data_IF_610275952918
#
_entry.id   IF_610275952918
#
_cell.length_a   1.000
_cell.length_b   1.000
_cell.length_c   1.000
_cell.angle_alpha   90.00
_cell.angle_beta   90.00
_cell.angle_gamma   90.00
#
_symmetry.space_group_name_H-M   'P 1'
#
loop_
_entity.id
_entity.type
_entity.pdbx_description
1 polymer ?
#
# COMPACT_ATOMS: atom_id res chain seq x y z
N UNK A 1 5.06 2.42 -23.30
CA UNK A 1 6.42 2.32 -24.23
C UNK A 1 7.27 2.29 -22.34
N UNK A 2 8.62 1.67 -22.37
CA UNK A 2 9.34 1.59 -20.89
C UNK A 2 10.17 3.02 -21.40
N UNK A 3 10.34 3.90 -19.99
CA UNK A 3 10.74 5.05 -19.62
C UNK A 3 11.89 4.82 -18.37
N UNK A 4 12.77 5.83 -18.97
CA UNK A 4 13.77 5.88 -17.91
C UNK A 4 13.91 7.17 -16.75
N UNK A 5 13.17 7.06 -15.47
CA UNK A 5 13.12 7.71 -13.97
C UNK A 5 14.32 8.77 -14.62
N UNK A 6 13.87 10.45 -14.47
CA UNK A 6 15.08 11.13 -14.60
C UNK A 6 15.39 12.00 -13.29
N UNK A 7 15.02 11.94 -12.33
CA UNK A 7 14.99 12.39 -11.20
C UNK A 7 15.33 11.56 -9.72
N UNK A 8 15.59 12.37 -9.11
CA UNK A 8 15.74 11.53 -7.87
C UNK A 8 14.95 11.34 -7.03
N UNK A 9 14.53 10.01 -6.18
CA UNK A 9 13.46 9.56 -5.20
C UNK A 9 14.44 9.39 -3.96
N UNK A 10 14.15 10.51 -3.50
CA UNK A 10 14.34 10.91 -1.94
C UNK A 10 14.43 9.56 -0.93
N UNK A 11 13.19 8.52 -1.09
CA UNK A 11 12.58 7.27 -0.38
C UNK A 11 14.02 6.22 -1.00
N UNK A 12 14.62 6.14 -1.57
CA UNK A 12 15.80 5.53 -2.24
C UNK A 12 16.70 5.47 -1.52
N UNK A 13 17.38 6.69 -1.08
CA UNK A 13 18.89 6.77 -0.21
C UNK A 13 18.38 5.94 1.12
N UNK A 14 17.62 5.53 1.44
CA UNK A 14 17.54 4.57 2.36
C UNK A 14 18.51 2.96 1.68
N UNK A 15 18.70 2.78 0.35
CA UNK A 15 19.37 1.52 0.49
C UNK A 15 20.73 2.20 0.06
N UNK A 16 21.43 0.20 0.31
CA UNK A 16 23.01 0.31 0.74
C UNK A 16 23.28 1.30 -0.54
N UNK A 17 23.06 0.82 -1.65
CA UNK A 17 23.27 1.80 -3.01
C UNK A 17 22.08 1.84 -4.29
N UNK A 18 21.97 3.21 -3.98
CA UNK A 18 21.27 3.84 -5.08
C UNK A 18 21.26 3.36 -6.50
N UNK A 19 19.94 2.80 -6.99
CA UNK A 19 20.03 2.34 -8.04
C UNK A 19 20.53 3.42 -9.72
N UNK A 20 21.52 2.90 -10.21
CA UNK A 20 21.87 3.69 -11.11
C UNK A 20 20.65 3.90 -12.57
N UNK A 21 20.10 3.19 -12.39
CA UNK A 21 18.70 3.16 -13.51
C UNK A 21 17.50 2.67 -13.36
N UNK A 22 16.22 3.35 -13.11
CA UNK A 22 15.18 2.81 -12.61
C UNK A 22 13.87 3.37 -13.94
N UNK A 23 13.55 2.06 -14.36
CA UNK A 23 12.74 1.65 -15.24
C UNK A 23 11.22 1.70 -14.80
N UNK A 24 10.35 2.28 -15.71
CA UNK A 24 9.21 2.52 -15.25
C UNK A 24 7.81 2.55 -16.15
N UNK A 25 6.67 2.09 -15.85
CA UNK A 25 5.84 2.34 -16.67
C UNK A 25 4.50 2.78 -15.97
N UNK A 26 3.51 3.55 -16.56
CA UNK A 26 2.31 4.26 -15.62
C UNK A 26 2.61 5.18 -15.39
N UNK A 27 1.98 5.60 -14.16
CA UNK A 27 1.81 6.53 -13.04
C UNK A 27 2.67 6.81 -12.31
N UNK A 28 3.57 8.07 -12.63
CA UNK A 28 5.00 8.19 -11.86
C UNK A 28 4.54 9.29 -10.44
N UNK A 29 3.16 10.06 -10.75
CA UNK A 29 2.87 10.81 -9.41
C UNK A 29 2.52 9.98 -8.15
N UNK A 30 2.42 8.49 -8.42
CA UNK A 30 2.02 7.45 -7.25
C UNK A 30 3.36 7.80 -6.21
N UNK A 31 4.81 8.07 -6.96
CA UNK A 31 6.08 8.31 -6.17
C UNK A 31 5.65 9.38 -5.35
N UNK A 32 5.03 10.27 -5.37
CA UNK A 32 4.94 11.69 -4.01
C UNK A 32 3.55 11.39 -3.39
N UNK A 33 3.27 10.17 -3.39
CA UNK A 33 2.32 9.69 -2.40
C UNK A 33 2.72 9.19 -1.02
N UNK A 34 2.26 9.35 0.11
CA UNK A 34 2.13 9.07 1.43
C UNK A 34 2.15 7.34 1.17
N UNK A 35 3.05 6.35 1.07
CA UNK A 35 3.26 4.94 0.65
C UNK A 35 3.12 3.93 1.97
N UNK A 36 2.97 2.93 1.62
CA UNK A 36 3.28 1.59 2.50
C UNK A 36 3.13 0.54 1.71
N UNK A 37 4.34 -0.29 1.95
CA UNK A 37 4.99 -1.62 1.21
C UNK A 37 4.20 -2.66 2.37
N UNK A 38 3.79 -3.82 1.37
CA UNK A 38 3.00 -4.78 1.76
C UNK A 38 3.38 -5.91 1.11
N UNK A 39 3.71 -6.68 1.85
CA UNK A 39 4.85 -8.39 1.53
C UNK A 39 3.78 -9.32 2.26
N UNK A 40 4.37 -10.31 1.87
CA UNK A 40 4.28 -11.62 2.78
C UNK A 40 4.30 -13.05 2.12
N UNK A 41 4.06 -13.95 2.64
CA UNK A 41 4.00 -15.13 1.95
C UNK A 41 3.19 -15.47 0.35
N UNK A 42 3.79 -15.97 -0.50
CA UNK A 42 3.06 -16.56 -1.32
C UNK A 42 1.85 -17.56 -1.21
N UNK A 43 1.39 -18.27 -0.61
CA UNK A 43 0.88 -19.26 -0.11
C UNK A 43 0.07 -18.51 1.45
N UNK A 44 -0.75 -17.18 1.50
CA UNK A 44 -1.62 -16.92 2.34
C UNK A 44 -2.73 -18.12 2.68
N UNK A 45 -3.30 -18.10 4.01
CA UNK A 45 -3.97 -18.59 4.73
C UNK A 45 -5.47 -17.73 4.56
N UNK A 46 -6.82 -18.21 4.23
CA UNK A 46 -7.68 -17.44 3.87
C UNK A 46 -7.85 -15.78 4.65
N UNK A 47 -7.84 -16.11 5.93
CA UNK A 47 -7.77 -15.21 7.64
C UNK A 47 -6.86 -13.68 6.29
N UNK A 48 -5.62 -14.27 6.59
CA UNK A 48 -4.52 -13.14 5.85
C UNK A 48 -5.33 -12.67 4.32
N UNK A 49 -5.86 -13.46 3.83
CA UNK A 49 -6.05 -13.18 2.10
C UNK A 49 -7.15 -11.58 2.38
N UNK A 50 -7.61 -12.17 3.40
CA UNK A 50 -9.46 -10.78 3.88
C UNK A 50 -9.11 -10.16 3.90
N UNK A 51 -7.75 -10.29 5.32
CA UNK A 51 -7.55 -8.87 5.83
C UNK A 51 -6.24 -7.93 5.33
N UNK A 52 -5.51 -8.72 4.17
CA UNK A 52 -4.75 -8.19 2.78
C UNK A 52 -5.79 -7.00 1.90
N UNK A 53 -6.71 -8.05 1.81
CA UNK A 53 -7.19 -6.78 0.54
C UNK A 53 -8.15 -5.51 1.03
N UNK A 54 -8.76 -5.92 2.48
CA UNK A 54 -9.00 -5.00 3.34
C UNK A 54 -8.61 -4.16 3.38
N UNK A 55 -7.34 -3.97 4.06
CA UNK A 55 -6.46 -2.74 4.86
C UNK A 55 -5.78 -2.68 3.68
N UNK A 56 -5.87 -2.97 2.48
CA UNK A 56 -5.06 -2.26 1.66
C UNK A 56 -5.87 -1.11 0.72
N UNK A 57 -7.22 -1.56 0.55
CA UNK A 57 -8.56 -0.70 0.12
C UNK A 57 -8.84 0.45 1.27
N UNK A 58 -8.30 0.02 2.25
CA UNK A 58 -9.07 1.15 3.21
C UNK A 58 -7.73 1.84 3.38
N UNK A 59 -6.81 1.68 3.56
CA UNK A 59 -5.32 2.72 3.26
C UNK A 59 -5.27 2.88 1.63
N UNK A 60 -5.72 2.67 0.65
CA UNK A 60 -5.85 3.36 -0.40
C UNK A 60 -6.54 4.51 -0.51
N UNK A 61 -8.22 3.73 -0.32
CA UNK A 61 -9.23 4.99 -0.34
C UNK A 61 -8.91 6.57 0.71
N UNK A 62 -8.19 6.06 1.61
CA UNK A 62 -7.31 7.44 2.73
C UNK A 62 -5.90 7.94 1.00
N UNK A 63 -6.08 7.50 -0.12
CA UNK A 63 -4.81 8.37 -0.28
C UNK A 63 -3.32 7.61 -0.36
N UNK A 64 -3.15 6.44 0.32
CA UNK A 64 -1.93 6.25 0.51
C UNK A 64 -1.56 4.93 -0.42
N UNK A 65 -0.67 5.67 -0.53
CA UNK A 65 -0.50 4.46 -2.39
C UNK A 65 0.48 3.05 -1.46
N UNK A 66 -0.27 1.83 -2.45
CA UNK A 66 0.35 0.66 -1.68
C UNK A 66 1.75 0.27 -2.74
N UNK A 67 2.54 -0.26 -1.96
CA UNK A 67 3.54 -0.83 -2.83
C UNK A 67 3.82 -2.29 -2.50
N UNK A 68 4.51 -2.93 -3.65
CA UNK A 68 4.48 -4.64 -3.51
C UNK A 68 5.47 -5.08 -4.48
N UNK A 69 5.56 -6.25 -4.78
CA UNK A 69 6.28 -7.31 -5.53
C UNK A 69 6.09 -7.90 -6.44
N UNK A 70 4.74 -7.32 -6.61
CA UNK A 70 3.66 -8.47 -7.41
C UNK A 70 4.11 -9.77 -7.81
N UNK A 71 4.54 -10.36 -6.50
CA UNK A 71 4.56 -11.91 -6.31
C UNK A 71 2.84 -12.49 -6.29
N UNK A 72 3.29 -14.08 -6.30
CA UNK A 72 1.61 -14.43 -5.71
C UNK A 72 1.44 -14.27 -4.14
N UNK A 73 0.37 -14.63 -4.06
CA UNK A 73 0.07 -14.31 -2.46
C UNK A 73 -0.57 -13.12 -2.31
N UNK A 74 0.18 -12.44 -0.87
CA UNK A 74 -0.62 -11.71 -0.53
C UNK A 74 0.06 -10.34 -1.43
N UNK A 75 1.43 -9.85 -2.15
CA UNK A 75 1.70 -9.17 -3.14
C UNK A 75 0.39 -8.78 -4.07
N UNK A 76 0.22 -10.02 -4.48
CA UNK A 76 -0.74 -9.94 -6.14
C UNK A 76 -2.40 -9.14 -5.12
N UNK A 77 -2.85 -9.64 -3.75
CA UNK A 77 -4.02 -9.62 -2.82
C UNK A 77 -3.41 -8.25 -2.97
N UNK A 78 -2.51 -7.79 -2.57
CA UNK A 78 -2.21 -6.16 -1.98
C UNK A 78 -2.64 -5.11 -3.04
N UNK A 79 -2.31 -5.18 -4.43
CA UNK A 79 -2.68 -4.91 -5.38
C UNK A 79 -3.95 -4.28 -5.67
N UNK A 80 -4.77 -5.74 -5.81
CA UNK A 80 -6.02 -5.88 -5.77
C UNK A 80 -6.77 -5.03 -4.67
N UNK A 81 -6.66 -5.10 -3.66
CA UNK A 81 -7.22 -4.04 -3.09
C UNK A 81 -6.73 -3.22 -2.65
N UNK A 82 -5.70 -2.75 -2.96
CA UNK A 82 -5.42 -1.40 -3.55
C UNK A 82 -5.90 -0.48 -4.25
N UNK A 83 -6.42 -1.46 -5.46
CA UNK A 83 -6.92 -0.65 -6.54
C UNK A 83 -5.72 -0.74 -7.67
N UNK A 84 -5.46 -0.75 -8.82
CA UNK A 84 -4.76 -0.70 -9.49
C UNK A 84 -4.17 0.37 -9.63
N UNK A 85 -4.94 1.66 -9.71
CA UNK A 85 -4.63 2.82 -9.82
C UNK A 85 -3.88 3.72 -9.00
N UNK A 86 -3.84 2.65 -7.63
CA UNK A 86 -3.27 3.63 -6.61
C UNK A 86 -2.39 2.41 -5.82
N UNK A 87 -1.23 2.03 -6.77
CA UNK A 87 -0.25 0.88 -6.14
C UNK A 87 0.94 0.86 -7.42
N UNK A 88 2.16 0.99 -6.84
CA UNK A 88 3.38 0.72 -7.20
C UNK A 88 3.92 -0.84 -7.06
N UNK A 89 3.72 -1.41 -8.49
CA UNK A 89 4.74 -3.11 -8.33
C UNK A 89 6.55 -2.88 -8.77
N UNK A 90 6.95 -3.06 -7.85
CA UNK A 90 8.61 -3.41 -8.25
C UNK A 90 9.03 -4.44 -8.51
N UNK A 91 9.26 -4.98 -9.73
CA UNK A 91 9.66 -6.17 -10.57
C UNK A 91 11.08 -6.30 -10.33
N UNK A 92 11.12 -8.13 -10.05
CA UNK A 92 12.43 -8.26 -10.41
C UNK A 92 13.63 -8.72 -11.21
N UNK A 93 12.62 -8.13 -12.23
CA UNK A 93 12.87 -8.44 -14.04
C UNK A 93 12.48 -7.46 -14.44
N UNK A 94 13.33 -7.06 -16.01
CA UNK A 94 12.68 -6.06 -16.89
C UNK A 94 11.01 -5.91 -17.01
N UNK A 95 10.70 -4.67 -17.47
CA UNK A 95 9.04 -4.37 -17.28
C UNK A 95 8.21 -5.38 -18.73
N UNK A 96 9.09 -5.50 -19.79
CA UNK A 96 8.51 -6.59 -20.68
C UNK A 96 8.24 -7.97 -20.14
N UNK A 97 8.97 -8.53 -19.54
CA UNK A 97 8.60 -9.87 -18.82
C UNK A 97 7.13 -9.66 -17.33
N UNK A 98 6.38 -10.30 -17.97
CA UNK A 98 5.00 -10.96 -16.88
C UNK A 98 5.20 -11.64 -15.99
N UNK A 99 6.14 -11.56 -14.84
CA UNK A 99 6.64 -12.77 -13.74
C UNK A 99 6.01 -12.55 -12.28
N UNK A 100 5.40 -13.60 -11.51
CA UNK A 100 4.80 -14.62 -12.45
C UNK A 100 3.99 -14.32 -13.50
N UNK A 101 3.42 -15.77 -14.48
CA UNK A 101 2.92 -15.86 -15.08
C UNK A 101 1.52 -15.59 -14.73
N UNK A 102 0.62 -15.69 -14.13
CA UNK A 102 -0.52 -16.15 -13.37
C UNK A 102 -1.14 -14.53 -12.99
N UNK A 103 0.03 -13.99 -12.88
CA UNK A 103 -0.29 -12.39 -12.12
C UNK A 103 -0.32 -11.47 -13.41
N UNK A 104 0.07 -12.17 -14.62
CA UNK A 104 -0.47 -11.25 -15.73
C UNK A 104 -1.00 -10.14 -16.05
N UNK A 105 -2.29 -10.70 -15.82
CA UNK A 105 -3.64 -9.81 -15.60
C UNK A 105 -3.02 -8.73 -14.84
N UNK A 106 -3.03 -8.88 -13.73
CA UNK A 106 -2.79 -7.84 -12.62
C UNK A 106 -1.53 -6.83 -12.79
N UNK A 107 -0.59 -7.11 -13.52
CA UNK A 107 0.43 -6.89 -14.24
C UNK A 107 0.13 -5.45 -14.96
N UNK A 108 -0.50 -6.74 -16.13
CA UNK A 108 -0.87 -5.48 -16.94
C UNK A 108 -2.16 -4.48 -16.46
N UNK A 109 -2.62 -4.37 -15.59
CA UNK A 109 -3.81 -3.76 -14.92
C UNK A 109 -2.95 -2.51 -14.57
N UNK A 110 -2.26 -3.00 -13.23
CA UNK A 110 -1.38 -2.29 -12.62
C UNK A 110 -0.11 -0.85 -14.45
N UNK A 111 0.28 -1.78 -15.35
CA UNK A 111 0.81 -0.91 -16.06
C UNK A 111 0.07 0.12 -16.92
N UNK A 112 -1.44 0.08 -16.50
CA UNK A 112 -2.30 0.66 -17.63
C UNK A 112 -2.62 2.09 -16.62
N UNK A 113 -2.68 1.73 -14.97
CA UNK A 113 -3.35 2.89 -14.18
C UNK A 113 -2.61 3.14 -12.82
N UNK A 114 -1.44 2.48 -12.66
CA UNK A 114 -0.94 2.26 -11.28
C UNK A 114 0.43 2.68 -11.99
N UNK A 115 1.38 1.90 -11.11
CA UNK A 115 2.83 2.24 -11.86
C UNK A 115 3.79 0.81 -11.82
N UNK A 116 4.21 0.26 -12.81
CA UNK A 116 5.37 -0.45 -12.91
C UNK A 116 7.00 0.47 -12.33
N UNK A 117 7.42 -0.49 -11.44
CA UNK A 117 8.69 0.16 -11.77
C UNK A 117 9.95 -1.37 -11.54
N UNK A 118 11.07 -0.97 -12.34
CA UNK A 118 12.20 -2.08 -11.97
C UNK A 118 13.66 -1.59 -11.99
N UNK A 119 14.82 -1.68 -11.13
CA UNK A 119 15.98 -1.21 -11.47
C UNK A 119 16.76 -2.14 -12.78
N UNK A 120 15.87 -3.15 -13.67
CA UNK A 120 16.37 -4.20 -14.93
C UNK A 120 16.27 -3.27 -15.85
N UNK A 121 17.06 -3.19 -17.35
CA UNK A 121 16.57 -3.52 -18.42
C UNK A 121 15.64 -3.86 -18.76
N UNK A 122 14.70 -3.81 -19.75
CA UNK A 122 13.85 -4.84 -20.55
C UNK A 122 14.27 -5.96 -20.98
N UNK A 123 13.51 -6.98 -21.10
CA UNK A 123 13.80 -8.43 -21.40
C UNK A 123 14.99 -9.06 -20.11
N UNK A 124 15.86 -8.60 -18.98
CA UNK A 124 16.20 -9.03 -17.95
C UNK A 124 15.69 -10.24 -17.03
N UNK A 125 15.94 -11.36 -16.99
CA UNK A 125 15.02 -12.23 -16.31
C UNK A 125 15.47 -11.92 -14.86
N UNK A 126 14.49 -12.73 -14.22
CA UNK A 126 14.81 -12.76 -13.00
C UNK A 126 15.83 -13.44 -12.35
N UNK A 127 16.22 -13.70 -11.09
CA UNK A 127 17.17 -14.46 -10.59
C UNK A 127 16.90 -14.32 -8.95
N UNK A 128 17.51 -15.55 -8.53
CA UNK A 128 17.45 -15.53 -7.33
C UNK A 128 18.00 -14.57 -6.68
N UNK A 129 18.67 -13.35 -6.99
CA UNK A 129 19.61 -11.96 -6.54
C UNK A 129 19.20 -10.86 -6.57
N UNK A 130 17.85 -10.96 -7.72
CA UNK A 130 17.26 -9.85 -8.38
C UNK A 130 15.62 -10.15 -7.51
N UNK A 131 15.01 -10.71 -6.62
CA UNK A 131 13.64 -11.12 -6.10
C UNK A 131 14.50 -10.52 -4.51
N UNK A 132 15.83 -10.45 -4.30
CA UNK A 132 16.56 -9.71 -3.07
C UNK A 132 16.81 -8.38 -3.13
N UNK A 133 17.23 -7.88 -4.26
CA UNK A 133 17.46 -6.81 -4.02
C UNK A 133 16.13 -6.09 -4.81
N UNK A 134 15.40 -6.37 -5.63
CA UNK A 134 14.00 -5.77 -5.54
C UNK A 134 13.36 -5.99 -3.94
N UNK A 135 13.45 -6.46 -2.97
CA UNK A 135 12.89 -6.57 -2.16
C UNK A 135 13.40 -5.35 -1.30
N UNK A 136 14.69 -5.02 -1.52
CA UNK A 136 15.18 -3.86 -0.86
C UNK A 136 14.58 -2.48 -1.20
N UNK A 137 14.44 -2.46 -2.42
CA UNK A 137 13.57 -1.46 -3.40
C UNK A 137 12.32 -0.88 -2.88
N UNK A 138 10.84 -2.01 -2.53
CA UNK A 138 9.99 -1.76 -1.96
C UNK A 138 9.95 -1.69 -0.71
N UNK A 139 10.86 -2.19 -0.21
CA UNK A 139 10.93 -1.65 1.23
C UNK A 139 11.31 -0.07 1.71
N UNK A 140 12.42 0.40 0.86
CA UNK A 140 13.23 1.90 0.49
C UNK A 140 11.22 2.69 0.28
N UNK A 141 11.22 2.16 -0.62
CA UNK A 141 10.00 3.19 -1.02
C UNK A 141 8.57 3.26 -0.66
N UNK A 142 8.12 2.42 0.77
CA UNK A 142 7.08 2.42 1.45
C UNK A 142 7.79 3.28 3.09
N UNK A 143 6.66 4.22 3.31
CA UNK A 143 7.31 4.58 4.79
C UNK A 143 7.31 3.85 5.73
N UNK A 144 6.60 3.13 5.48
CA UNK A 144 6.05 1.62 7.01
C UNK A 144 6.46 0.60 5.76
N UNK A 145 6.78 -0.80 6.63
CA UNK A 145 6.48 -2.18 6.19
C UNK A 145 5.23 -2.87 7.19
N UNK A 146 4.33 -3.65 6.37
CA UNK A 146 3.51 -4.53 6.60
C UNK A 146 3.53 -5.78 6.42
N UNK A 147 4.18 -6.73 6.76
CA UNK A 147 3.88 -7.67 6.72
C UNK A 147 3.05 -8.91 6.65
N UNK A 148 2.21 -9.66 6.09
CA UNK A 148 0.69 -9.58 6.23
C UNK A 148 0.98 -11.31 6.97
N UNK A 149 1.89 -11.94 6.28
CA UNK A 149 2.37 -13.49 6.67
C UNK A 149 3.82 -13.99 6.84
N UNK A 150 4.39 -14.29 7.47
CA UNK A 150 5.85 -15.13 7.29
C UNK A 150 6.11 -16.26 7.68
N UNK A 151 6.65 -17.09 6.87
CA UNK A 151 7.74 -18.69 7.55
C UNK A 151 8.75 -17.97 7.51
N UNK A 152 9.46 -18.56 8.88
CA UNK A 152 10.70 -18.43 8.86
C UNK A 152 11.71 -18.78 7.57
N UNK A 153 12.84 -18.04 7.48
CA UNK A 153 13.86 -18.38 6.21
C UNK A 153 13.12 -17.51 4.87
N UNK A 154 11.89 -16.74 4.86
CA UNK A 154 11.25 -17.19 3.88
C UNK A 154 11.74 -15.42 3.09
N UNK A 155 11.15 -15.04 1.94
CA UNK A 155 11.88 -13.70 1.29
C UNK A 155 11.09 -12.47 2.44
N UNK A 156 9.83 -12.26 3.01
CA UNK A 156 9.38 -11.63 3.83
C UNK A 156 10.62 -10.95 5.02
N UNK A 157 10.90 -12.08 5.68
CA UNK A 157 12.23 -11.96 6.18
C UNK A 157 13.07 -11.04 5.97
N UNK A 158 13.53 -11.38 4.84
CA UNK A 158 14.71 -10.54 4.51
C UNK A 158 14.00 -8.97 4.57
N UNK A 159 12.99 -8.93 3.68
CA UNK A 159 12.30 -7.19 3.67
C UNK A 159 12.13 -6.37 5.29
N UNK A 160 12.36 -7.86 6.22
CA UNK A 160 11.85 -7.19 7.85
C UNK A 160 13.25 -6.55 7.93
N UNK A 161 14.56 -7.41 7.74
CA UNK A 161 15.43 -6.92 7.82
C UNK A 161 16.12 -5.67 7.01
N UNK A 162 15.90 -5.43 5.91
CA UNK A 162 15.94 -4.44 5.34
C UNK A 162 15.41 -2.75 5.83
N UNK A 163 13.97 -3.25 6.55
CA UNK A 163 12.98 -2.43 6.91
C UNK A 163 13.62 -2.12 8.29
N UNK A 164 14.13 -2.62 9.31
CA UNK A 164 14.91 -2.67 10.58
C UNK A 164 16.98 -1.90 10.53
N UNK A 165 17.27 -2.21 8.99
CA UNK A 165 18.19 -1.30 8.80
C UNK A 165 17.87 0.11 8.33
N UNK A 166 16.85 0.18 7.54
CA UNK A 166 16.13 1.58 7.25
C UNK A 166 15.73 2.03 8.64
N UNK A 167 15.30 1.68 9.51
CA UNK A 167 15.10 2.35 10.96
C UNK A 167 13.37 2.52 10.04
N UNK A 168 12.52 1.59 9.53
CA UNK A 168 11.35 1.41 9.50
C UNK A 168 10.40 0.96 10.34
N UNK A 169 9.39 1.07 10.73
CA UNK A 169 8.70 0.55 11.68
C UNK A 169 7.98 -0.78 10.74
N UNK A 170 7.73 -1.59 11.21
CA UNK A 170 7.22 -2.74 10.53
C UNK A 170 5.75 -3.26 11.61
N UNK A 171 4.86 -3.28 10.60
CA UNK A 171 3.72 -3.87 11.39
C UNK A 171 3.30 -5.32 10.55
N UNK A 172 2.29 -6.01 11.46
CA UNK A 172 1.84 -7.68 10.47
C UNK A 172 0.30 -7.69 11.75
N UNK A 173 -1.29 -8.36 11.11
CA UNK A 173 -1.85 -8.51 11.39
C UNK A 173 -1.55 -9.85 12.53
N UNK A 174 -2.97 -9.30 12.73
CA UNK A 174 -2.67 -10.86 14.54
C UNK A 174 -2.28 -12.35 13.77
N UNK A 175 -1.89 -13.12 14.89
CA UNK A 175 -2.08 -14.50 13.88
C UNK A 175 -2.11 -15.67 14.73
N UNK A 176 -2.80 -17.17 14.30
CA UNK A 176 -2.38 -17.64 15.38
C UNK A 176 -1.06 -18.33 14.87
N UNK A 177 -0.38 -18.94 16.39
CA UNK A 177 0.71 -19.16 16.72
C UNK A 177 1.35 -19.86 15.67
N UNK A 178 0.92 -20.74 15.48
CA UNK A 178 1.27 -21.31 13.94
C UNK A 178 1.56 -21.15 12.30
N UNK A 179 0.27 -19.96 12.15
CA UNK A 179 0.52 -19.02 10.93
C UNK A 179 1.73 -18.48 10.60
N UNK A 180 2.05 -17.88 11.57
CA UNK A 180 3.11 -16.55 11.18
C UNK A 180 4.86 -17.00 12.33
N UNK A 181 5.08 -18.27 12.14
CA UNK A 181 6.20 -18.52 12.85
C UNK A 181 7.32 -17.55 12.52
N UNK A 182 7.52 -16.61 11.29
CA UNK A 182 8.99 -15.68 10.90
C UNK A 182 8.94 -14.79 11.99
N UNK A 183 7.67 -13.90 12.09
CA UNK A 183 7.78 -12.88 12.58
C UNK A 183 7.11 -13.17 14.46
N UNK A 184 7.15 -14.12 14.78
CA UNK A 184 6.78 -14.01 16.52
C UNK A 184 8.05 -13.62 17.37
N UNK A 185 9.31 -14.31 16.72
CA UNK A 185 10.34 -13.74 17.19
C UNK A 185 10.98 -12.41 17.58
N UNK A 186 10.28 -11.56 16.24
CA UNK A 186 10.72 -10.13 16.20
C UNK A 186 9.29 -9.47 16.84
N UNK A 187 8.07 -9.77 17.02
CA UNK A 187 7.05 -9.43 17.65
C UNK A 187 7.40 -9.43 19.24
N UNK A 188 7.58 -10.56 19.79
CA UNK A 188 8.43 -10.43 21.16
C UNK A 188 9.19 -10.00 21.49
N UNK A 189 10.05 -9.21 20.39
CA UNK A 189 11.10 -8.35 20.71
C UNK A 189 11.18 -6.75 20.60
N UNK A 190 9.57 -7.00 19.90
CA UNK A 190 9.26 -5.58 20.25
C UNK A 190 9.24 -4.79 18.63
N UNK A 191 10.24 -5.57 17.73
CA UNK A 191 10.23 -5.06 16.46
C UNK A 191 9.34 -5.18 15.55
N UNK A 192 8.27 -5.88 15.86
CA UNK A 192 7.42 -5.35 14.80
C UNK A 192 6.01 -5.80 15.58
N UNK A 193 5.07 -4.24 15.24
CA UNK A 193 3.90 -4.21 16.10
C UNK A 193 2.58 -4.86 15.60
N UNK A 194 1.72 -5.49 15.96
CA UNK A 194 0.42 -6.10 15.87
C UNK A 194 -0.98 -4.97 15.46
N UNK A 195 -1.14 -5.06 14.06
CA UNK A 195 -2.24 -4.35 13.84
C UNK A 195 -3.78 -5.37 14.88
N UNK A 196 -3.91 -5.03 15.61
CA UNK A 196 -5.88 -5.54 16.39
C UNK A 196 -6.49 -4.71 15.92
N UNK A 197 -6.73 -3.74 14.84
CA UNK A 197 -8.22 -3.09 14.38
C UNK A 197 -7.49 -2.53 13.09
N UNK A 198 -7.99 -2.82 12.40
CA UNK A 198 -7.75 -1.99 11.00
C UNK A 198 -7.77 -0.71 10.66
N UNK A 199 -9.25 -0.53 11.06
CA UNK A 199 -9.61 1.14 10.76
C UNK A 199 -9.06 1.98 12.30
N UNK A 200 -9.03 1.44 13.18
CA UNK A 200 -8.01 1.96 13.78
C UNK A 200 -6.53 2.29 13.34
N UNK A 201 -5.94 1.21 12.89
CA UNK A 201 -4.49 1.67 12.42
C UNK A 201 -5.20 2.64 10.94
N UNK A 202 -5.87 2.57 10.12
CA UNK A 202 -5.98 2.98 9.09
C UNK A 202 -6.38 4.39 9.53
N UNK A 203 -7.19 4.82 10.55
CA UNK A 203 -7.34 5.97 10.69
C UNK A 203 -6.06 7.03 11.17
N UNK A 204 -5.10 6.33 11.62
CA UNK A 204 -3.78 7.01 12.14
C UNK A 204 -2.96 7.75 10.67
N UNK A 205 -3.73 7.36 9.37
CA UNK A 205 -3.32 8.06 8.56
C UNK A 205 -4.06 8.98 8.12
N UNK A 206 -3.17 10.08 8.27
CA UNK A 206 -3.99 11.69 7.71
C UNK A 206 -4.62 11.20 6.40
N UNK A 207 -5.92 11.55 6.24
CA UNK A 207 -6.76 11.67 4.75
C UNK A 207 -5.33 12.46 3.67
N UNK A 208 -4.88 12.18 3.05
CA UNK A 208 -4.83 12.89 1.63
C UNK A 208 -5.83 12.87 1.24
N UNK A 209 -6.91 13.57 0.82
CA UNK A 209 -7.82 14.07 0.42
C UNK A 209 -7.11 15.31 -0.87
N UNK A 210 -6.34 14.01 -1.90
CA UNK A 210 -6.49 15.41 -3.24
C UNK A 210 -7.59 16.50 -3.19
N UNK A 211 -6.87 17.93 -3.46
CA UNK A 211 -7.86 19.22 -3.35
C UNK A 211 -8.53 19.06 -4.22
N UNK A 212 -9.44 18.21 -4.08
CA UNK A 212 -11.03 18.58 -4.63
C UNK A 212 -11.22 19.16 -2.71
N UNK A 213 -11.52 20.12 -3.27
CA UNK A 213 -11.96 20.96 -2.38
C UNK A 213 -13.94 19.80 -2.37
N UNK A 214 -14.19 19.46 -1.34
CA UNK A 214 -14.85 18.43 -0.94
C UNK A 214 -16.23 19.75 -1.15
N UNK A 215 -16.81 19.51 -1.70
CA UNK A 215 -18.22 20.70 -2.29
C UNK A 215 -19.09 20.01 -0.88
N UNK A 216 -19.28 18.40 -0.51
CA UNK A 216 -19.98 18.60 0.73
C UNK A 216 -19.58 19.30 2.05
N UNK A 217 -18.17 18.95 2.39
CA UNK A 217 -17.36 19.67 3.59
C UNK A 217 -17.91 21.32 3.46
N UNK A 218 -17.32 21.88 2.05
CA UNK A 218 -17.46 23.17 1.97
C UNK A 218 -19.35 23.30 2.10
N UNK A 219 -19.87 23.16 1.71
CA UNK A 219 -20.96 23.56 2.32
C UNK A 219 -21.65 22.85 3.51
N UNK A 220 -21.16 21.99 3.93
CA UNK A 220 -21.38 22.25 5.66
C UNK A 220 -21.28 22.85 6.24
N UNK A 221 -19.54 23.48 6.04
CA UNK A 221 -18.90 24.73 6.78
C UNK A 221 -20.40 25.98 6.91
N UNK A 222 -21.56 26.42 5.85
CA UNK A 222 -22.31 26.91 6.06
C UNK A 222 -23.22 27.00 7.12
N UNK A 223 -23.27 25.72 7.78
CA UNK A 223 -24.10 24.95 8.87
C UNK A 223 -25.83 25.25 7.86
N UNK A 224 -25.86 24.37 7.29
CA UNK A 224 -26.98 23.68 6.40
C UNK A 224 -27.97 23.29 7.57
N UNK A 225 -29.24 23.75 7.51
CA UNK A 225 -30.08 22.25 8.28
C UNK A 225 -29.81 20.84 7.51
N UNK A 226 -30.19 20.06 8.40
CA UNK A 226 -29.57 18.47 8.07
C UNK A 226 -30.84 18.35 6.74
N UNK A 227 -32.29 18.94 6.65
CA UNK A 227 -32.72 18.69 5.13
C UNK A 227 -31.97 19.25 4.30
N UNK A 228 -31.69 20.11 4.09
CA UNK A 228 -31.05 21.06 2.93
C UNK A 228 -30.04 20.44 2.95
N UNK A 229 -29.43 19.60 3.30
CA UNK A 229 -28.16 18.84 3.24
C UNK A 229 -28.71 17.81 2.38
N UNK A 230 -29.45 16.99 3.06
CA UNK A 230 -29.94 15.50 2.26
C UNK A 230 -30.91 16.23 1.05
N UNK A 231 -31.65 16.93 0.61
CA UNK A 231 -31.83 17.28 -0.45
C UNK A 231 -30.35 17.57 -1.79
N UNK A 232 -29.84 17.80 -0.87
CA UNK A 232 -28.51 18.47 -1.98
C UNK A 232 -27.65 17.41 -2.53
N UNK A 233 -26.96 16.80 -0.82
CA UNK A 233 -26.09 15.62 -1.69
C UNK A 233 -26.75 14.54 -0.53
N UNK A 234 -27.65 14.14 -0.58
CA UNK A 234 -28.69 12.96 -0.40
C UNK A 234 -27.40 11.59 0.08
N UNK A 235 -26.95 10.54 -0.38
CA UNK A 235 -26.34 9.75 -0.58
C UNK A 235 -24.88 10.16 0.45
N UNK A 236 -24.58 11.00 -0.12
CA UNK A 236 -23.15 11.73 0.70
C UNK A 236 -23.32 12.06 2.45
N UNK A 237 -24.40 12.70 2.97
CA UNK A 237 -24.50 13.58 3.69
C UNK A 237 -24.89 11.99 4.81
N UNK A 238 -25.43 11.02 4.22
CA UNK A 238 -25.47 9.28 5.07
C UNK A 238 -24.42 9.24 5.68
N UNK A 239 -23.50 8.84 4.28
CA UNK A 239 -22.08 8.36 4.46
C UNK A 239 -21.39 8.98 5.37
N UNK A 240 -21.20 10.85 4.97
CA UNK A 240 -20.86 11.42 5.94
C UNK A 240 -21.35 11.82 7.69
N UNK A 241 -21.82 11.54 7.89
CA UNK A 241 -22.78 10.98 9.33
C UNK A 241 -22.48 9.80 9.91
N UNK A 242 -22.37 8.78 9.07
CA UNK A 242 -22.27 7.32 9.46
C UNK A 242 -20.14 7.06 9.72
N UNK A 243 -19.67 8.17 8.72
CA UNK A 243 -18.71 8.29 8.98
C UNK A 243 -17.70 8.98 9.88
N UNK A 244 -18.69 9.94 11.10
CA UNK A 244 -18.86 10.76 12.16
C UNK A 244 -17.91 11.88 11.23
N UNK A 245 -18.21 12.37 10.65
CA UNK A 245 -17.29 13.79 9.75
C UNK A 245 -18.37 15.08 10.05
N UNK A 246 -19.40 14.96 10.42
CA UNK A 246 -20.00 15.85 11.24
C UNK A 246 -21.48 15.11 12.43
N UNK A 247 -22.36 15.94 12.97
CA UNK A 247 -23.10 15.46 13.29
C UNK A 247 -24.24 16.94 13.76
N UNK A 248 -25.52 16.52 13.65
CA UNK A 248 -26.62 17.03 13.94
C UNK A 248 -26.66 17.70 15.49
N UNK A 249 -26.78 18.89 15.22
CA UNK A 249 -27.28 19.90 16.71
C UNK A 249 -28.08 20.72 16.30
N UNK A 250 -29.03 20.55 17.35
CA UNK A 250 -30.28 21.92 16.91
C UNK A 250 -31.18 21.72 15.28
N UNK A 251 -30.29 21.10 14.62
CA UNK A 251 -31.22 20.41 13.47
C UNK A 251 -30.24 20.79 12.20
N UNK A 252 -29.07 21.54 12.37
CA UNK A 252 -28.21 22.04 11.36
C UNK A 252 -26.69 21.26 11.67
N UNK A 253 -26.26 20.83 10.61
CA UNK A 253 -24.94 19.70 10.52
C UNK A 253 -23.82 20.68 11.08
N UNK A 254 -22.84 20.27 11.76
CA UNK A 254 -22.07 20.68 12.65
C UNK A 254 -20.72 19.94 12.20
N UNK A 255 -19.73 20.42 11.49
CA UNK A 255 -18.65 19.35 11.39
C UNK A 255 -17.65 18.86 12.57
N UNK A 256 -17.53 18.11 12.68
CA UNK A 256 -16.46 17.54 13.87
C UNK A 256 -14.88 17.20 13.89
#
# INVERSE_FOLDING_TARGET
MTEILDFHIKKLDSLKKYPNELFFRGDINLLDKPSISIVGTRRPINYTKQLCYELSSKLSQRGVCIISGGAMGVDAIAHQGAGFDNTICVLANGLNIKYPKVNKNILNSIEKQGLLLSTYKDDFKATRYTFVHRNEVVVALGDILIIMQADENSGSIRSLEYALKMNKKVYTIAHRIEDNKGLIKYIKKGFVEVIYDIDEFVNSFKHQNSKQEDEVINYLKTKPTYEEALIKYNDKIFEYELNCIFKVENGVCVLL
#
